data_IF_568654415082
#
_entry.id   IF_568654415082
#
_cell.length_a   1.000
_cell.length_b   1.000
_cell.length_c   1.000
_cell.angle_alpha   90.00
_cell.angle_beta   90.00
_cell.angle_gamma   90.00
#
_symmetry.space_group_name_H-M   'P 1'
#
loop_
_entity.id
_entity.type
_entity.pdbx_description
1 polymer ?
#
# COMPACT_ATOMS: atom_id res chain seq x y z
N UNK A 1 30.35 -35.87 13.19
CA UNK A 1 29.53 -35.17 12.18
C UNK A 1 28.28 -35.96 12.93
N UNK A 2 27.17 -34.79 12.97
CA UNK A 2 25.93 -35.60 13.75
C UNK A 2 25.36 -35.76 12.15
N UNK A 3 24.87 -37.27 12.44
CA UNK A 3 23.78 -37.63 11.28
C UNK A 3 22.62 -36.58 10.67
N UNK A 4 22.36 -36.28 12.01
CA UNK A 4 21.28 -34.88 10.97
C UNK A 4 21.50 -33.87 10.21
N UNK A 5 23.30 -33.87 10.37
CA UNK A 5 23.55 -32.51 9.53
C UNK A 5 23.89 -33.15 7.64
N UNK A 6 24.26 -34.05 8.01
CA UNK A 6 24.13 -35.10 6.59
C UNK A 6 22.77 -35.31 6.06
N UNK A 7 21.83 -35.38 6.33
CA UNK A 7 20.39 -35.54 5.70
C UNK A 7 20.01 -34.07 5.51
N UNK A 8 20.09 -33.24 6.10
CA UNK A 8 20.15 -31.45 5.71
C UNK A 8 20.94 -31.15 4.38
N UNK A 9 22.06 -31.84 4.66
CA UNK A 9 23.07 -31.44 3.61
C UNK A 9 22.53 -32.45 1.77
N UNK A 10 22.09 -33.64 2.21
CA UNK A 10 21.84 -34.20 0.87
C UNK A 10 20.33 -33.78 0.49
N UNK A 11 19.40 -32.92 1.29
CA UNK A 11 18.50 -32.48 0.55
C UNK A 11 18.74 -31.15 -0.07
N UNK A 12 19.64 -30.85 0.10
CA UNK A 12 19.84 -29.22 -0.34
C UNK A 12 21.02 -30.00 -1.57
N UNK A 13 21.21 -30.66 -2.06
CA UNK A 13 21.87 -31.32 -3.07
C UNK A 13 21.00 -31.56 -4.29
N UNK A 14 19.53 -32.07 -3.80
CA UNK A 14 18.60 -33.35 -4.27
C UNK A 14 17.93 -31.53 -4.89
N UNK A 15 17.58 -30.75 -4.08
CA UNK A 15 16.96 -29.54 -4.39
C UNK A 15 18.00 -28.51 -5.78
N UNK A 16 19.47 -28.55 -5.27
CA UNK A 16 19.95 -28.18 -6.37
C UNK A 16 20.40 -28.71 -8.14
N UNK A 17 20.00 -30.27 -7.73
CA UNK A 17 20.18 -30.73 -9.32
C UNK A 17 18.79 -30.80 -9.81
N UNK A 18 17.98 -30.58 -9.16
CA UNK A 18 16.69 -30.31 -9.90
C UNK A 18 16.67 -28.77 -10.02
N UNK A 19 17.15 -28.09 -10.10
CA UNK A 19 17.20 -26.72 -10.78
C UNK A 19 17.88 -26.63 -12.20
N UNK A 20 18.75 -27.65 -12.34
CA UNK A 20 19.54 -27.62 -13.55
C UNK A 20 18.86 -28.35 -14.98
N UNK A 21 17.68 -28.92 -14.47
CA UNK A 21 17.25 -29.88 -15.70
C UNK A 21 15.82 -29.99 -15.57
N UNK A 22 15.53 -28.98 -15.77
CA UNK A 22 14.01 -28.10 -16.58
C UNK A 22 14.64 -26.20 -17.43
N UNK A 23 15.38 -26.51 -18.02
CA UNK A 23 15.50 -25.56 -18.57
C UNK A 23 14.59 -26.17 -20.10
N UNK A 24 13.22 -25.03 -19.57
CA UNK A 24 12.65 -24.44 -21.03
C UNK A 24 12.37 -22.96 -21.27
N UNK A 25 13.47 -22.42 -21.35
CA UNK A 25 13.23 -21.32 -21.63
C UNK A 25 12.35 -20.34 -22.61
N UNK A 26 11.43 -21.13 -23.03
CA UNK A 26 9.93 -20.98 -24.30
C UNK A 26 8.93 -20.58 -22.53
N UNK A 27 8.80 -20.58 -21.53
CA UNK A 27 7.18 -20.61 -20.99
C UNK A 27 7.85 -19.41 -20.09
N UNK A 28 9.19 -18.99 -19.76
CA UNK A 28 9.68 -17.84 -19.19
C UNK A 28 9.11 -16.80 -20.11
N UNK A 29 9.44 -16.64 -21.17
CA UNK A 29 9.49 -15.67 -22.17
C UNK A 29 7.74 -14.88 -22.59
N UNK A 30 6.74 -16.52 -22.78
CA UNK A 30 5.55 -16.39 -23.12
C UNK A 30 5.25 -15.33 -21.51
N UNK A 31 4.78 -15.76 -20.64
CA UNK A 31 4.09 -15.03 -19.59
C UNK A 31 4.72 -14.02 -19.04
N UNK A 32 5.89 -13.41 -19.38
CA UNK A 32 6.58 -12.45 -18.69
C UNK A 32 6.18 -11.12 -20.25
N UNK A 33 6.17 -11.71 -21.19
CA UNK A 33 6.15 -10.85 -22.34
C UNK A 33 4.47 -10.72 -22.09
N UNK A 34 3.41 -11.84 -21.97
CA UNK A 34 1.89 -11.28 -21.87
C UNK A 34 1.58 -10.67 -20.67
N UNK A 35 2.33 -10.49 -19.15
CA UNK A 35 2.05 -9.91 -18.32
C UNK A 35 2.74 -8.57 -18.39
N UNK A 36 3.65 -8.01 -19.65
CA UNK A 36 4.37 -7.05 -19.40
C UNK A 36 3.73 -6.05 -20.27
N UNK A 37 2.85 -7.11 -21.75
CA UNK A 37 2.54 -5.88 -22.74
C UNK A 37 1.15 -5.67 -21.69
N UNK A 38 0.70 -6.39 -21.16
CA UNK A 38 -0.88 -5.84 -20.17
C UNK A 38 -0.55 -5.06 -19.02
N UNK A 39 0.00 -4.75 -18.61
CA UNK A 39 0.09 -4.16 -17.49
C UNK A 39 0.49 -2.86 -17.82
N UNK A 40 2.05 -3.03 -18.78
CA UNK A 40 2.38 -1.57 -19.40
C UNK A 40 1.02 -0.84 -20.01
N UNK A 41 0.22 -1.38 -21.38
CA UNK A 41 -0.81 -0.98 -21.92
C UNK A 41 -1.88 -0.38 -20.95
N UNK A 42 -1.90 -0.75 -19.75
CA UNK A 42 -3.55 -0.40 -18.71
C UNK A 42 -2.96 0.66 -18.17
N UNK A 43 -1.52 0.13 -17.47
CA UNK A 43 -0.66 1.64 -16.99
C UNK A 43 -0.89 3.22 -17.22
N UNK A 44 -0.64 2.85 -18.97
CA UNK A 44 -0.41 4.01 -20.21
C UNK A 44 -1.65 4.53 -20.21
N UNK A 45 -2.74 3.57 -20.39
CA UNK A 45 -3.83 3.88 -20.78
C UNK A 45 -4.81 5.07 -19.34
N UNK A 46 -4.13 4.61 -18.18
CA UNK A 46 -4.94 5.35 -17.20
C UNK A 46 -3.92 6.40 -16.51
N UNK A 47 -3.02 6.83 -16.91
CA UNK A 47 -1.91 8.20 -17.10
C UNK A 47 -2.38 8.72 -17.70
N UNK A 48 -2.90 8.39 -18.81
CA UNK A 48 -3.50 9.61 -19.68
C UNK A 48 -4.61 10.04 -19.82
N UNK A 49 -5.54 9.48 -18.77
CA UNK A 49 -6.76 9.45 -18.86
C UNK A 49 -6.80 10.49 -17.09
N UNK A 50 -6.22 10.45 -16.31
CA UNK A 50 -5.96 11.00 -15.63
C UNK A 50 -5.11 12.37 -15.67
N UNK A 51 -4.17 12.69 -16.63
CA UNK A 51 -3.39 13.54 -16.52
C UNK A 51 -3.44 14.43 -17.49
N UNK A 52 -4.42 14.18 -18.76
CA UNK A 52 -4.43 14.67 -19.63
C UNK A 52 -4.72 16.45 -20.18
N UNK A 53 -4.41 17.26 -19.19
CA UNK A 53 -4.22 18.01 -19.26
C UNK A 53 -3.27 19.36 -18.85
N UNK A 54 -1.99 18.47 -18.54
CA UNK A 54 -1.06 19.63 -18.21
C UNK A 54 -0.15 20.40 -19.37
N UNK A 55 -0.67 21.62 -19.45
CA UNK A 55 -0.04 22.22 -20.80
C UNK A 55 1.45 22.75 -19.90
N UNK A 56 2.32 22.29 -21.06
CA UNK A 56 3.46 22.93 -20.68
C UNK A 56 3.79 24.85 -20.21
N UNK A 57 4.21 25.53 -19.59
CA UNK A 57 4.59 26.85 -19.38
C UNK A 57 5.78 26.98 -20.62
N UNK A 58 5.69 27.57 -21.12
CA UNK A 58 6.69 27.86 -22.30
C UNK A 58 6.90 29.25 -21.42
N UNK A 59 8.28 29.69 -20.53
CA UNK A 59 8.54 31.11 -20.60
C UNK A 59 10.08 31.10 -21.04
N UNK A 60 9.73 31.70 -22.57
CA UNK A 60 10.43 32.27 -22.81
C UNK A 60 10.88 33.75 -22.39
N UNK A 61 12.10 33.63 -21.59
CA UNK A 61 12.52 34.91 -21.29
C UNK A 61 13.99 35.19 -22.07
N UNK A 62 14.15 35.95 -22.80
CA UNK A 62 15.61 36.16 -23.46
C UNK A 62 16.66 36.99 -22.25
N UNK A 63 17.70 36.55 -22.63
CA UNK A 63 18.50 37.80 -21.74
C UNK A 63 18.81 38.98 -22.93
N UNK A 64 18.61 40.08 -22.29
CA UNK A 64 18.94 41.90 -22.75
C UNK A 64 20.73 41.96 -22.00
N UNK A 65 21.61 41.93 -22.67
CA UNK A 65 23.08 42.40 -22.32
C UNK A 65 22.82 44.14 -23.13
N UNK A 66 23.14 44.98 -21.90
CA UNK A 66 23.66 46.22 -22.37
C UNK A 66 24.07 46.93 -20.94
N UNK A 67 25.55 46.75 -21.63
CA UNK A 67 26.33 47.97 -20.38
C UNK A 67 26.02 49.58 -20.65
N UNK A 68 25.98 50.27 -19.45
CA UNK A 68 27.45 51.73 -18.78
C UNK A 68 27.19 51.63 -17.54
N UNK A 69 28.71 52.09 -17.34
CA UNK A 69 28.90 53.23 -17.01
C UNK A 69 29.72 53.22 -15.17
N UNK A 70 30.88 53.65 -14.66
CA UNK A 70 31.25 53.54 -13.40
C UNK A 70 30.77 54.51 -12.93
N UNK A 71 30.83 54.62 -11.17
CA UNK A 71 31.61 55.91 -10.08
C UNK A 71 31.66 55.53 -9.08
N UNK A 72 32.45 55.07 -8.47
CA UNK A 72 33.05 55.30 -7.02
C UNK A 72 32.62 55.01 -5.86
N UNK A 73 33.13 54.33 -5.29
CA UNK A 73 32.91 53.68 -3.66
C UNK A 73 33.54 54.82 -2.81
N UNK A 74 33.11 54.86 -1.41
CA UNK A 74 32.68 53.56 -0.41
C UNK A 74 32.08 54.32 0.47
N UNK A 75 31.56 53.64 1.13
CA UNK A 75 31.76 52.72 2.69
C UNK A 75 30.28 52.23 3.26
N UNK A 76 30.57 51.29 4.14
CA UNK A 76 29.98 50.78 5.29
C UNK A 76 28.93 49.62 5.14
N UNK A 77 28.90 48.58 6.22
CA UNK A 77 28.23 47.73 6.83
C UNK A 77 27.15 47.10 6.69
N UNK A 78 28.01 45.71 6.26
CA UNK A 78 26.78 44.53 6.77
C UNK A 78 25.95 43.56 6.28
N UNK A 79 27.05 42.78 4.84
CA UNK A 79 26.60 41.65 4.58
C UNK A 79 27.35 40.55 5.03
N UNK A 80 27.12 39.56 5.79
CA UNK A 80 27.18 38.49 5.74
C UNK A 80 26.01 37.49 6.77
N UNK A 81 24.68 37.65 6.29
CA UNK A 81 23.64 37.09 7.07
C UNK A 81 22.72 37.42 5.96
N UNK A 82 22.69 36.86 4.69
CA UNK A 82 21.42 36.96 3.59
C UNK A 82 21.61 35.81 2.46
N UNK A 83 22.96 34.82 2.84
CA UNK A 83 22.88 34.05 1.91
C UNK A 83 22.46 32.23 2.08
N UNK A 84 22.55 32.44 3.68
CA UNK A 84 22.23 30.87 4.05
C UNK A 84 20.70 30.34 4.13
N UNK A 85 19.78 31.26 4.26
CA UNK A 85 17.80 31.06 4.03
C UNK A 85 17.48 30.28 3.02
N UNK A 86 18.43 31.18 1.72
CA UNK A 86 18.10 30.14 0.08
C UNK A 86 17.92 29.12 -0.04
N UNK A 87 19.52 28.66 0.35
CA UNK A 87 19.76 27.02 0.22
C UNK A 87 19.30 26.24 1.05
N UNK A 88 18.92 26.19 2.43
CA UNK A 88 18.13 25.62 2.81
C UNK A 88 17.04 25.12 2.42
N UNK A 89 16.07 26.21 2.20
CA UNK A 89 14.85 26.23 1.76
C UNK A 89 14.77 25.58 0.39
N UNK A 90 15.70 25.41 -0.82
CA UNK A 90 15.47 24.89 -1.77
C UNK A 90 15.66 23.22 -1.51
N UNK A 91 16.71 22.93 -0.62
CA UNK A 91 16.78 21.45 -0.24
C UNK A 91 15.79 20.92 0.73
N UNK A 92 15.03 21.67 1.24
CA UNK A 92 13.83 21.13 2.12
C UNK A 92 12.87 21.06 1.19
N UNK A 93 12.71 21.99 -0.12
CA UNK A 93 12.06 21.69 -1.12
C UNK A 93 12.05 20.29 -2.06
N UNK A 94 13.65 20.06 -2.31
CA UNK A 94 13.11 18.97 -2.75
C UNK A 94 12.65 17.28 -2.09
N UNK A 95 13.16 17.42 -0.63
CA UNK A 95 13.00 16.84 0.12
C UNK A 95 11.39 16.00 0.25
N UNK A 96 10.70 17.67 0.50
CA UNK A 96 9.08 17.03 0.22
C UNK A 96 8.71 16.45 -0.96
N UNK A 97 9.84 17.35 -1.84
CA UNK A 97 9.21 16.60 -3.62
C UNK A 97 8.97 15.20 -3.44
N UNK A 98 10.50 14.94 -3.34
CA UNK A 98 10.69 13.63 -3.10
C UNK A 98 9.60 12.54 -2.60
N UNK A 99 9.00 12.86 -0.69
CA UNK A 99 8.64 12.49 -0.10
C UNK A 99 7.31 12.47 -0.81
N UNK A 100 6.87 13.02 -1.49
CA UNK A 100 5.08 13.39 -2.03
C UNK A 100 5.29 12.06 -2.88
N UNK A 101 6.15 12.27 -4.08
CA UNK A 101 6.89 11.11 -5.02
C UNK A 101 6.60 9.88 -4.48
N UNK A 102 7.27 9.78 -3.51
CA UNK A 102 7.21 8.18 -2.77
C UNK A 102 6.77 8.08 -2.28
N UNK A 103 5.39 8.59 -1.68
CA UNK A 103 3.71 8.43 -1.34
C UNK A 103 2.95 8.30 -2.24
N UNK A 104 2.78 8.49 -3.03
CA UNK A 104 2.38 8.51 -4.08
C UNK A 104 2.56 7.49 -5.16
N UNK A 105 3.85 6.87 -5.31
CA UNK A 105 3.88 5.55 -5.61
C UNK A 105 3.61 4.15 -4.85
N UNK A 106 3.34 4.63 -3.26
CA UNK A 106 3.25 3.83 -2.27
C UNK A 106 1.58 3.37 -2.43
N UNK A 107 0.82 4.40 -2.17
CA UNK A 107 -0.32 4.20 -2.74
C UNK A 107 -0.72 3.98 -3.61
N UNK A 108 0.03 4.28 -4.76
CA UNK A 108 -0.57 3.84 -6.42
C UNK A 108 -0.47 2.36 -6.58
N UNK A 109 0.57 1.74 -6.04
CA UNK A 109 1.31 0.38 -6.29
C UNK A 109 0.65 -0.62 -4.76
N UNK A 110 0.30 0.40 -3.87
CA UNK A 110 -0.63 -0.59 -3.02
C UNK A 110 -1.85 -1.38 -3.37
N UNK A 111 -2.09 -2.68 -3.42
CA UNK A 111 -3.24 -3.33 -3.40
C UNK A 111 -3.93 -3.13 -2.51
N UNK A 112 -5.29 -2.71 -2.38
CA UNK A 112 -6.01 -2.29 -1.35
C UNK A 112 -6.28 -3.69 -0.78
N UNK A 113 -6.53 -4.83 -1.39
CA UNK A 113 -6.86 -6.42 -0.74
C UNK A 113 -5.61 -6.91 0.57
N UNK A 114 -4.64 -6.70 0.33
CA UNK A 114 -3.23 -6.90 0.50
C UNK A 114 -2.73 -5.77 1.79
N UNK A 115 -3.02 -4.23 1.57
CA UNK A 115 -2.71 -3.76 2.49
C UNK A 115 -4.06 -3.24 3.75
N UNK A 116 -3.28 -3.37 4.85
CA UNK A 116 -4.27 -2.95 6.14
C UNK A 116 -4.65 -1.42 5.97
N UNK A 117 -5.51 -1.16 6.78
CA UNK A 117 -6.44 -0.20 6.99
C UNK A 117 -5.19 0.85 8.07
N UNK A 118 -4.56 0.44 8.61
CA UNK A 118 -3.58 0.32 9.91
C UNK A 118 -2.52 1.22 8.81
N UNK A 119 -1.70 0.35 7.50
CA UNK A 119 -0.96 1.34 6.92
C UNK A 119 -1.25 2.31 6.12
N UNK A 120 -2.34 2.42 5.26
CA UNK A 120 -3.49 3.51 5.05
C UNK A 120 -3.29 4.86 6.21
N UNK A 121 -3.57 4.64 7.26
CA UNK A 121 -3.52 5.84 8.48
C UNK A 121 -2.03 6.30 8.92
N UNK A 122 -1.12 5.42 8.81
CA UNK A 122 0.24 5.25 8.22
C UNK A 122 0.60 6.73 7.42
N UNK A 123 0.01 6.36 6.26
CA UNK A 123 0.09 7.99 4.84
C UNK A 123 -0.41 8.86 5.23
N UNK A 124 -1.68 8.97 5.94
CA UNK A 124 -2.69 9.98 5.64
C UNK A 124 -1.75 11.26 7.34
N UNK A 125 -1.16 10.57 8.17
CA UNK A 125 -0.40 11.19 8.96
C UNK A 125 1.01 11.64 8.20
N UNK A 126 1.74 10.83 7.33
CA UNK A 126 2.43 11.12 6.60
C UNK A 126 2.18 12.83 5.74
N UNK A 127 1.09 12.30 5.25
CA UNK A 127 0.48 13.67 4.41
C UNK A 127 0.18 14.81 5.31
N UNK A 128 -0.13 14.42 6.20
CA UNK A 128 -0.29 15.89 7.59
C UNK A 128 0.74 16.31 8.23
N UNK A 129 2.14 15.57 8.07
CA UNK A 129 3.33 16.02 8.53
C UNK A 129 3.75 16.91 6.99
N UNK A 130 3.63 17.01 6.16
CA UNK A 130 3.95 17.44 5.17
C UNK A 130 3.21 18.70 4.81
N UNK A 131 1.90 18.29 4.98
CA UNK A 131 0.88 20.04 4.81
C UNK A 131 1.35 20.71 5.89
N UNK A 132 2.25 20.67 6.93
CA UNK A 132 2.18 21.25 8.24
C UNK A 132 3.81 21.91 7.91
N UNK A 133 4.74 21.22 7.58
CA UNK A 133 5.70 21.57 7.08
C UNK A 133 5.68 22.48 5.62
N UNK A 134 4.50 22.50 4.75
CA UNK A 134 4.75 23.22 3.84
C UNK A 134 3.31 24.67 3.61
N UNK A 135 3.20 25.21 5.00
CA UNK A 135 2.05 26.11 5.27
C UNK A 135 2.29 27.19 4.27
N UNK A 136 3.47 27.29 3.35
CA UNK A 136 3.16 28.54 2.72
C UNK A 136 3.36 28.19 0.89
N UNK A 137 3.65 27.26 0.59
CA UNK A 137 4.20 26.65 -0.20
C UNK A 137 2.59 26.11 -1.48
N UNK A 138 1.91 27.18 -2.04
CA UNK A 138 1.00 26.96 -2.74
C UNK A 138 0.94 25.70 -4.01
N UNK A 139 2.25 24.85 -4.64
CA UNK A 139 2.32 24.50 -5.42
C UNK A 139 2.04 22.95 -5.03
N UNK A 140 2.37 22.57 -3.57
CA UNK A 140 2.43 21.24 -3.12
C UNK A 140 1.18 20.93 -2.70
N UNK A 141 0.60 22.04 -2.25
CA UNK A 141 -1.39 21.74 -1.45
C UNK A 141 -2.16 21.16 -2.45
N UNK A 142 -1.72 21.12 -4.03
CA UNK A 142 -2.94 20.56 -4.85
C UNK A 142 -2.74 19.38 -4.95
N UNK A 143 -1.52 19.01 -5.28
CA UNK A 143 -0.62 17.55 -4.94
C UNK A 143 -0.81 16.72 -4.00
N UNK A 144 -1.11 17.32 -2.21
CA UNK A 144 -0.92 16.62 -1.44
C UNK A 144 -2.96 16.25 -1.50
N UNK A 145 -3.69 17.57 -1.86
CA UNK A 145 -5.33 17.21 -1.80
C UNK A 145 -5.16 15.81 -3.62
N UNK A 146 -4.54 16.05 -3.88
CA UNK A 146 -4.85 14.38 -5.12
C UNK A 146 -4.57 13.47 -4.52
N UNK A 147 -3.62 13.67 -3.77
CA UNK A 147 -2.65 12.28 -2.33
C UNK A 147 -3.97 11.57 -1.57
N UNK A 148 -4.29 12.87 -1.03
CA UNK A 148 -5.68 12.52 -0.12
C UNK A 148 -6.39 12.01 -0.47
N UNK A 149 -7.75 12.67 -1.92
CA UNK A 149 -8.08 11.71 -2.35
C UNK A 149 -8.06 10.80 -3.02
N UNK A 150 -6.50 9.98 -3.57
CA UNK A 150 -6.32 8.86 -4.06
C UNK A 150 -6.43 7.46 -2.70
N UNK A 151 -6.15 8.17 -1.81
CA UNK A 151 -5.81 7.79 -0.33
C UNK A 151 -7.26 6.96 0.51
N UNK A 152 -8.24 8.41 0.46
CA UNK A 152 -9.35 7.82 0.63
C UNK A 152 -10.26 6.91 -0.35
N UNK A 153 -10.41 7.01 -1.60
CA UNK A 153 -10.43 5.93 -2.27
C UNK A 153 -10.03 4.61 -1.88
N UNK A 154 -8.85 4.55 -1.79
CA UNK A 154 -8.34 3.31 -1.45
C UNK A 154 -8.94 2.69 0.04
N UNK A 155 -8.53 3.61 1.30
CA UNK A 155 -8.97 3.33 2.37
C UNK A 155 -10.85 2.96 2.16
N UNK A 156 -11.38 3.52 1.31
CA UNK A 156 -13.34 3.48 0.97
C UNK A 156 -13.15 1.95 0.36
N UNK A 157 -12.59 1.81 -0.40
CA UNK A 157 -12.62 0.51 -1.37
C UNK A 157 -12.21 -1.08 -0.31
N UNK A 158 -11.09 -0.27 0.53
CA UNK A 158 -10.92 -1.95 1.83
C UNK A 158 -12.12 -1.81 3.09
N UNK A 159 -12.37 -0.71 3.24
CA UNK A 159 -13.72 -0.71 4.41
C UNK A 159 -14.73 -1.57 3.76
N UNK A 160 -15.12 -1.15 2.11
CA UNK A 160 -16.00 -1.84 2.01
C UNK A 160 -16.24 -3.66 1.81
N UNK A 161 -15.00 -3.56 1.66
CA UNK A 161 -14.65 -5.34 1.22
C UNK A 161 -14.41 -6.10 2.65
N UNK A 162 -13.96 -5.05 3.63
CA UNK A 162 -13.73 -5.98 5.11
C UNK A 162 -15.25 -6.16 5.21
N UNK A 163 -16.07 -5.30 5.50
CA UNK A 163 -17.38 -5.37 5.65
C UNK A 163 -18.21 -6.07 4.50
N UNK A 164 -18.27 -6.55 3.38
CA UNK A 164 -18.59 -7.81 2.58
C UNK A 164 -18.21 -8.82 3.09
N UNK A 165 -16.82 -9.00 3.37
CA UNK A 165 -16.14 -10.45 3.81
C UNK A 165 -16.53 -10.57 5.46
N UNK A 166 -17.00 -9.47 6.19
CA UNK A 166 -17.46 -9.88 7.89
C UNK A 166 -18.72 -10.51 7.49
N UNK A 167 -19.89 -9.98 6.70
CA UNK A 167 -20.93 -10.52 6.25
C UNK A 167 -20.85 -12.60 5.60
N UNK A 168 -19.87 -12.18 4.63
CA UNK A 168 -19.40 -14.04 4.58
C UNK A 168 -19.14 -14.70 5.47
N UNK A 169 -18.16 -14.22 6.21
CA UNK A 169 -17.75 -14.98 7.55
C UNK A 169 -18.53 -15.53 7.89
N UNK A 170 -19.67 -14.72 8.84
CA UNK A 170 -21.04 -14.76 9.41
C UNK A 170 -21.73 -15.56 8.58
N UNK A 171 -22.16 -15.87 7.32
CA UNK A 171 -22.40 -16.76 6.69
C UNK A 171 -21.84 -18.41 6.95
N UNK A 172 -20.97 -17.81 6.38
CA UNK A 172 -19.87 -19.24 6.74
C UNK A 172 -20.09 -19.77 7.68
N UNK A 173 -19.55 -19.29 8.93
CA UNK A 173 -20.16 -19.83 10.54
C UNK A 173 -21.97 -20.11 10.64
N UNK A 174 -22.52 -20.00 10.21
CA UNK A 174 -23.74 -19.94 10.25
C UNK A 174 -24.01 -21.38 10.07
N UNK A 175 -23.32 -21.62 8.67
CA UNK A 175 -23.07 -23.04 7.48
C UNK A 175 -22.02 -24.30 8.47
N UNK A 176 -21.32 -23.84 9.33
CA UNK A 176 -20.70 -24.43 10.23
C UNK A 176 -21.66 -25.01 11.40
N UNK A 177 -21.88 -24.07 11.73
CA UNK A 177 -23.18 -24.53 13.10
C UNK A 177 -24.34 -25.46 12.74
N UNK A 178 -25.05 -24.91 11.58
CA UNK A 178 -26.21 -25.76 10.98
C UNK A 178 -25.58 -27.22 10.19
N UNK A 179 -24.21 -27.65 10.00
CA UNK A 179 -23.93 -28.40 9.38
C UNK A 179 -24.27 -29.97 10.30
N UNK A 180 -25.83 -29.83 9.42
CA UNK A 180 -26.26 -31.56 10.21
C UNK A 180 -26.06 -32.86 9.35
N UNK A 181 -25.15 -34.15 9.80
CA UNK A 181 -25.34 -35.08 8.98
C UNK A 181 -25.81 -35.77 9.63
N UNK A 182 -26.11 -37.63 8.84
CA UNK A 182 -26.61 -38.28 9.73
C UNK A 182 -25.67 -39.10 10.19
N UNK A 183 -24.14 -38.75 10.25
CA UNK A 183 -23.30 -39.53 10.55
C UNK A 183 -22.13 -38.51 10.84
N UNK A 184 -21.11 -38.79 12.20
CA UNK A 184 -20.28 -37.90 12.02
C UNK A 184 -18.67 -37.42 11.21
N UNK A 185 -18.72 -38.48 10.04
CA UNK A 185 -18.14 -38.39 8.68
C UNK A 185 -18.75 -37.48 8.11
N UNK A 186 -20.02 -37.30 7.56
CA UNK A 186 -20.42 -36.38 6.65
C UNK A 186 -20.77 -34.57 7.08
N UNK A 187 -20.79 -34.86 8.43
CA UNK A 187 -20.44 -33.20 9.60
C UNK A 187 -18.94 -32.95 9.48
N UNK A 188 -18.31 -33.85 9.68
CA UNK A 188 -16.78 -33.41 9.48
C UNK A 188 -16.82 -32.73 7.95
N UNK A 189 -17.16 -33.64 6.62
CA UNK A 189 -16.62 -33.26 5.30
C UNK A 189 -16.95 -32.15 5.27
N UNK A 190 -18.65 -32.11 5.66
CA UNK A 190 -19.24 -30.59 5.18
C UNK A 190 -18.16 -29.71 5.88
N UNK A 191 -18.01 -29.60 7.06
CA UNK A 191 -17.38 -28.36 7.73
C UNK A 191 -16.00 -28.58 7.35
N UNK A 192 -15.38 -29.37 6.94
CA UNK A 192 -14.35 -29.16 5.78
C UNK A 192 -14.28 -28.27 4.61
N UNK A 193 -15.09 -28.58 3.81
CA UNK A 193 -15.70 -27.91 2.97
C UNK A 193 -15.96 -26.05 2.93
N UNK A 194 -16.29 -26.17 4.19
CA UNK A 194 -16.80 -24.69 4.91
C UNK A 194 -15.28 -23.89 5.48
N UNK A 195 -14.68 -24.47 5.92
CA UNK A 195 -13.62 -24.69 6.22
C UNK A 195 -12.37 -23.78 5.33
N UNK A 196 -12.44 -24.64 4.43
CA UNK A 196 -11.51 -24.83 3.13
C UNK A 196 -11.74 -22.93 2.06
N UNK A 197 -13.11 -22.58 2.37
CA UNK A 197 -13.24 -21.88 1.16
C UNK A 197 -13.45 -20.52 2.18
N UNK A 198 -13.76 -20.35 3.64
CA UNK A 198 -13.35 -19.69 4.70
C UNK A 198 -12.09 -19.39 4.58
N UNK A 199 -10.84 -20.52 4.84
CA UNK A 199 -9.18 -19.94 4.28
C UNK A 199 -8.83 -19.15 3.12
N UNK A 200 -10.23 -19.68 2.04
CA UNK A 200 -9.27 -18.99 0.83
C UNK A 200 -9.96 -17.55 0.74
N UNK A 201 -10.98 -17.43 1.37
CA UNK A 201 -11.40 -16.21 1.60
C UNK A 201 -10.42 -15.02 2.23
N UNK A 202 -9.84 -15.46 3.49
CA UNK A 202 -9.36 -15.02 4.42
C UNK A 202 -7.74 -15.16 3.93
N UNK A 203 -7.14 -15.75 3.00
CA UNK A 203 -5.98 -15.41 2.65
C UNK A 203 -6.02 -14.15 1.01
N UNK A 204 -7.55 -14.24 0.78
CA UNK A 204 -7.95 -13.03 -0.18
C UNK A 204 -8.00 -11.33 0.41
N UNK A 205 -8.25 -11.76 1.61
CA UNK A 205 -7.73 -10.27 1.94
C UNK A 205 -6.13 -10.20 2.84
N UNK A 206 -5.39 -10.44 2.88
CA UNK A 206 -4.23 -10.92 2.95
C UNK A 206 -3.77 -11.41 4.78
N UNK A 207 -4.77 -11.74 4.80
CA UNK A 207 -4.78 -12.46 6.18
C UNK A 207 -3.84 -13.63 6.16
N UNK A 208 -2.31 -13.18 7.09
CA UNK A 208 -1.40 -14.17 7.02
C UNK A 208 -1.66 -14.56 8.14
N UNK A 209 -1.06 -16.16 8.34
CA UNK A 209 -1.00 -17.20 9.77
C UNK A 209 -2.20 -17.32 10.48
N UNK A 210 -3.46 -17.57 9.51
CA UNK A 210 -4.73 -18.74 9.68
C UNK A 210 -3.82 -19.64 10.58
N UNK A 211 -4.17 -19.98 11.48
CA UNK A 211 -3.79 -21.23 12.34
C UNK A 211 -4.96 -22.50 11.53
N UNK A 212 -4.60 -23.92 11.17
CA UNK A 212 -5.42 -24.74 11.24
C UNK A 212 -5.39 -25.51 12.80
N UNK A 213 -5.87 -25.77 13.59
CA UNK A 213 -5.92 -26.67 14.34
C UNK A 213 -6.17 -27.99 14.56
N UNK A 214 -6.10 -28.74 15.45
CA UNK A 214 -5.95 -30.47 14.66
C UNK A 214 -6.80 -31.26 14.29
N UNK A 215 -7.97 -30.87 14.34
CA UNK A 215 -9.56 -31.29 13.84
C UNK A 215 -9.98 -30.65 12.82
N UNK A 216 -10.54 -31.57 11.67
CA UNK A 216 -10.94 -30.77 10.39
C UNK A 216 -12.28 -29.92 10.83
N UNK A 217 -12.83 -30.00 11.69
CA UNK A 217 -14.17 -29.41 12.52
C UNK A 217 -14.07 -27.91 12.88
N UNK A 218 -12.54 -28.46 14.08
CA UNK A 218 -12.51 -27.56 14.43
C UNK A 218 -11.50 -26.17 13.68
N UNK A 219 -10.83 -26.22 12.64
CA UNK A 219 -10.27 -25.65 11.64
C UNK A 219 -11.06 -24.87 11.10
N UNK A 220 -12.56 -25.11 10.63
CA UNK A 220 -13.52 -24.53 9.97
C UNK A 220 -13.78 -23.07 11.09
N UNK A 221 -13.98 -23.09 12.69
CA UNK A 221 -14.54 -22.43 13.12
C UNK A 221 -13.38 -21.41 13.42
N UNK A 222 -12.10 -22.04 13.64
CA UNK A 222 -11.01 -21.55 14.05
C UNK A 222 -10.40 -20.42 13.00
N UNK A 223 -10.65 -20.55 12.09
CA UNK A 223 -10.22 -19.89 10.54
C UNK A 223 -11.17 -18.76 10.34
N UNK A 224 -12.85 -19.05 10.51
CA UNK A 224 -13.53 -18.08 10.56
C UNK A 224 -13.73 -16.89 12.11
N UNK A 225 -13.36 -17.47 13.38
CA UNK A 225 -12.95 -16.59 14.11
C UNK A 225 -12.37 -15.95 14.68
N UNK A 226 -10.92 -16.50 13.60
CA UNK A 226 -10.06 -15.67 13.87
C UNK A 226 -9.77 -14.25 12.66
N UNK A 227 -10.67 -14.75 11.29
CA UNK A 227 -10.94 -13.94 10.71
C UNK A 227 -11.50 -12.80 10.94
N UNK A 228 -13.49 -13.42 11.49
CA UNK A 228 -14.25 -11.51 11.86
C UNK A 228 -13.18 -11.10 12.89
N UNK A 229 -12.36 -11.68 13.84
CA UNK A 229 -11.80 -10.37 14.41
C UNK A 229 -10.39 -9.98 14.01
N UNK A 230 -10.07 -10.02 13.18
CA UNK A 230 -8.76 -9.28 12.44
C UNK A 230 -9.45 -8.22 11.60
N UNK A 231 -10.82 -8.98 10.80
CA UNK A 231 -11.79 -7.85 9.87
C UNK A 231 -12.07 -6.72 11.33
N UNK A 232 -12.95 -7.07 12.38
CA UNK A 232 -12.86 -6.25 13.54
C UNK A 232 -12.12 -5.34 13.72
N UNK A 233 -11.04 -5.99 14.06
CA UNK A 233 -9.74 -4.91 14.61
C UNK A 233 -9.62 -4.02 13.91
N UNK A 234 -9.11 -4.14 12.29
CA UNK A 234 -8.97 -3.14 11.20
C UNK A 234 -10.12 -2.13 11.10
N UNK A 235 -11.59 -2.72 11.40
CA UNK A 235 -12.46 -1.98 11.45
C UNK A 235 -12.28 -0.82 12.63
N UNK A 236 -12.26 -0.98 13.78
CA UNK A 236 -12.33 -0.40 14.87
C UNK A 236 -11.22 0.43 15.11
N UNK A 237 -9.73 -0.11 13.80
CA UNK A 237 -8.80 1.44 14.29
C UNK A 237 -8.90 2.73 13.21
N UNK A 238 -9.90 2.22 11.97
CA UNK A 238 -10.43 3.38 11.37
C UNK A 238 -11.35 3.88 11.86
N UNK A 239 -12.22 3.88 12.64
CA UNK A 239 -12.87 4.56 13.70
C UNK A 239 -12.63 5.11 14.85
N UNK A 240 -11.21 4.95 15.21
CA UNK A 240 -10.54 5.60 16.22
C UNK A 240 -10.05 6.57 15.30
N UNK A 241 -9.27 6.67 14.58
CA UNK A 241 -8.80 7.48 13.51
C UNK A 241 -9.67 8.84 12.90
N UNK A 242 -11.10 7.97 12.73
CA UNK A 242 -12.34 9.33 12.45
C UNK A 242 -12.88 9.95 13.30
N UNK A 243 -12.64 9.62 14.65
CA UNK A 243 -12.65 10.37 15.54
C UNK A 243 -11.67 11.26 16.18
N UNK A 244 -10.71 11.08 16.12
CA UNK A 244 -9.05 11.38 16.75
C UNK A 244 -9.18 13.41 15.08
N UNK A 245 -9.89 12.79 14.23
CA UNK A 245 -9.80 13.33 12.88
C UNK A 245 -11.08 14.88 13.65
N UNK A 246 -12.06 14.16 13.94
CA UNK A 246 -13.12 14.92 14.29
C UNK A 246 -13.25 15.76 15.70
N UNK A 247 -12.25 15.31 16.45
CA UNK A 247 -11.73 15.83 17.61
C UNK A 247 -10.74 17.43 17.57
N UNK A 248 -9.64 17.19 16.26
CA UNK A 248 -9.06 18.16 16.10
C UNK A 248 -9.67 19.62 15.34
N UNK A 249 -10.77 19.26 14.68
CA UNK A 249 -11.33 20.42 13.53
C UNK A 249 -12.19 21.11 14.40
N UNK A 250 -12.57 20.72 15.89
CA UNK A 250 -13.19 21.21 16.76
C UNK A 250 -12.61 22.33 17.49
N UNK A 251 -11.10 22.23 17.74
CA UNK A 251 -10.50 22.88 18.82
C UNK A 251 -9.73 24.31 17.82
N UNK A 252 -10.07 24.51 16.35
CA UNK A 252 -9.70 26.12 16.13
C UNK A 252 -11.02 26.80 16.21
#
# INVERSE_FOLDING_TARGET
MNKKMFIICAIFALIVSCKNYASGEDVKKSLEQDLKGKVKGFLDTKKEEFFGDFKKPEAKVQPKDEESMQADEPQEQGEDQVVQGVAEDQKLKEEIEQKIKELKDKIEKSDPKSVSLKTYSDYEKEIEELKEKLKDKEKFEKELEILEKALNEKIEKRKKELEESQKKFEELKGQVESAIGITDGERAKNQGKVGIEALRHARGLGFKNISSGNSTSDIAKEIIVSSLKKIEEELEELKKLEKESKDSNKKE
#
